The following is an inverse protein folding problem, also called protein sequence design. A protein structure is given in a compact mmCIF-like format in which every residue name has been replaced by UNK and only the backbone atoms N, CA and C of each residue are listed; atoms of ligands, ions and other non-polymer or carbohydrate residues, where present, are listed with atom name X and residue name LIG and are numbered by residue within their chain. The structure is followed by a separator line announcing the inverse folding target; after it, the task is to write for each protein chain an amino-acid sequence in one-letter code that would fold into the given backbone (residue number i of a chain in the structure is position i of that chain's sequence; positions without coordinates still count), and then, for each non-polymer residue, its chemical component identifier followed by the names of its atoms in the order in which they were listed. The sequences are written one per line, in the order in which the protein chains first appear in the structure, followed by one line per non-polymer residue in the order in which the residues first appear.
data_IF_727367874050
#
_entry.id   IF_727367874050
#
_cell.length_a   1.000
_cell.length_b   1.000
_cell.length_c   1.000
_cell.angle_alpha   90.00
_cell.angle_beta   90.00
_cell.angle_gamma   90.00
#
_symmetry.space_group_name_H-M   'P 1'
#
loop_
_entity.id
_entity.type
_entity.pdbx_description
1 polymer ?
#
# COMPACT_ATOMS: atom_id res chain seq x y z
N UNK A 1 -20.16 19.40 -6.93
CA UNK A 1 -18.69 19.50 -7.24
C UNK A 1 -17.68 19.30 -6.76
N UNK A 2 -17.99 18.77 -5.42
CA UNK A 2 -17.06 18.18 -4.36
C UNK A 2 -16.38 16.33 -4.43
N UNK A 3 -16.52 15.94 -5.41
CA UNK A 3 -16.42 14.81 -5.41
C UNK A 3 -14.70 14.71 -6.05
N UNK A 4 -14.52 15.57 -7.13
CA UNK A 4 -13.15 15.82 -7.89
C UNK A 4 -12.34 15.82 -5.95
N UNK A 5 -12.30 17.01 -5.66
CA UNK A 5 -11.59 17.02 -4.40
C UNK A 5 -11.57 16.25 -3.33
N UNK A 6 -12.61 15.52 -3.03
CA UNK A 6 -12.47 14.05 -2.32
C UNK A 6 -11.61 13.18 -3.14
N UNK A 7 -11.52 12.56 -4.47
CA UNK A 7 -10.81 11.99 -5.21
C UNK A 7 -9.09 12.30 -5.25
N UNK A 8 -8.98 13.83 -5.44
CA UNK A 8 -7.63 14.05 -5.35
C UNK A 8 -7.05 14.31 -4.12
N UNK A 9 -8.06 14.35 -2.95
CA UNK A 9 -7.33 14.28 -1.68
C UNK A 9 -7.14 12.70 -1.40
N UNK A 10 -7.60 11.49 -1.49
CA UNK A 10 -7.32 10.44 -1.82
C UNK A 10 -5.90 9.95 -2.44
N UNK A 11 -5.72 10.51 -3.84
CA UNK A 11 -4.41 10.36 -4.36
C UNK A 11 -3.76 10.99 -3.85
N UNK A 12 -3.40 12.21 -3.10
CA UNK A 12 -2.17 12.42 -2.81
C UNK A 12 -1.72 11.70 -1.17
N UNK A 13 -3.17 11.12 -0.78
CA UNK A 13 -2.74 10.34 0.59
C UNK A 13 -2.02 9.38 0.20
N UNK A 14 -2.11 8.68 -0.92
CA UNK A 14 -1.62 7.74 -1.00
C UNK A 14 -0.17 7.08 -1.61
N UNK A 15 -0.15 8.90 -2.48
CA UNK A 15 0.86 9.34 -2.80
C UNK A 15 2.08 9.27 -1.78
N UNK A 16 1.39 10.01 -0.56
CA UNK A 16 2.11 10.49 0.73
C UNK A 16 2.78 9.64 1.52
N UNK A 17 2.28 8.62 1.27
CA UNK A 17 2.47 7.02 1.76
C UNK A 17 3.62 6.63 1.24
N UNK A 18 2.92 6.43 -0.37
CA UNK A 18 4.19 5.66 -0.85
C UNK A 18 5.50 6.44 -0.77
N UNK A 19 5.47 7.40 -0.88
CA UNK A 19 6.87 8.44 -0.70
C UNK A 19 7.86 8.10 0.67
N UNK A 20 6.71 8.25 1.30
CA UNK A 20 7.39 7.62 2.86
C UNK A 20 8.32 6.78 2.94
N UNK A 21 7.81 5.42 2.27
CA UNK A 21 7.76 4.09 2.08
C UNK A 21 9.50 3.86 1.26
N UNK A 22 9.16 4.74 -0.01
CA UNK A 22 10.09 4.46 -0.81
C UNK A 22 11.31 5.09 -0.84
N UNK A 23 11.04 6.63 -0.16
CA UNK A 23 12.36 6.97 -0.27
C UNK A 23 12.22 7.44 1.36
N UNK A 24 11.93 7.73 2.38
CA UNK A 24 12.10 7.49 3.59
C UNK A 24 11.57 9.24 4.03
N UNK A 25 11.01 8.98 5.25
CA UNK A 25 10.51 10.43 5.95
C UNK A 25 11.46 11.59 6.19
N UNK A 26 12.80 11.20 5.89
CA UNK A 26 14.12 12.25 6.14
C UNK A 26 14.17 12.84 4.48
N UNK A 27 13.50 12.55 3.38
CA UNK A 27 13.49 12.93 2.21
C UNK A 27 12.58 14.35 2.01
N UNK A 28 13.69 14.43 1.42
CA UNK A 28 12.81 16.40 1.36
C UNK A 28 11.00 16.09 0.28
N UNK A 29 11.42 15.49 -0.36
CA UNK A 29 9.98 15.33 -1.58
C UNK A 29 8.99 14.68 -0.47
N UNK A 30 9.42 13.63 -0.14
CA UNK A 30 8.59 13.20 0.89
C UNK A 30 8.15 14.08 2.03
N UNK A 31 8.75 14.36 2.64
CA UNK A 31 8.11 15.58 4.04
C UNK A 31 7.33 16.42 2.64
N UNK A 32 7.62 17.27 1.63
CA UNK A 32 6.72 18.18 1.44
C UNK A 32 5.62 17.76 0.35
N UNK A 33 5.11 16.54 0.10
CA UNK A 33 4.59 15.95 -0.55
C UNK A 33 3.52 15.24 0.40
N UNK A 34 4.22 15.03 1.87
CA UNK A 34 3.54 14.76 3.26
C UNK A 34 2.66 16.34 3.88
N UNK A 35 3.26 17.24 3.92
CA UNK A 35 2.98 18.84 3.89
C UNK A 35 1.97 19.00 3.13
N UNK A 36 1.85 18.74 1.68
CA UNK A 36 0.73 19.39 0.86
C UNK A 36 -0.56 18.63 0.82
N UNK A 37 -0.08 16.84 1.27
CA UNK A 37 -1.21 15.93 2.25
C UNK A 37 -2.10 16.67 3.02
N UNK A 38 -1.06 17.35 4.47
CA UNK A 38 -1.99 17.63 5.57
C UNK A 38 -2.29 19.10 5.39
N UNK A 39 -1.69 20.09 4.39
CA UNK A 39 -2.67 21.12 4.46
C UNK A 39 -3.46 21.51 3.29
N UNK A 40 -3.27 20.52 2.29
CA UNK A 40 -4.40 21.03 1.03
C UNK A 40 -3.86 22.20 0.60
N UNK A 41 -3.04 23.13 0.84
CA UNK A 41 -2.94 24.38 0.28
C UNK A 41 -2.39 24.34 -0.97
N UNK A 42 -2.74 25.02 -2.18
CA UNK A 42 -2.33 24.82 -3.32
C UNK A 42 -0.72 25.44 -3.32
N UNK A 43 -0.06 26.19 -2.49
CA UNK A 43 0.96 26.26 -2.57
C UNK A 43 2.29 25.08 -1.85
N UNK A 44 1.60 24.17 -1.34
CA UNK A 44 2.23 23.45 -0.94
C UNK A 44 2.51 22.35 -1.97
N UNK A 45 1.27 22.17 -2.69
CA UNK A 45 0.67 21.14 -3.98
C UNK A 45 1.77 21.56 -4.92
N UNK A 46 2.05 22.93 -5.47
CA UNK A 46 3.01 23.16 -6.33
C UNK A 46 4.56 22.91 -5.91
N UNK A 47 4.93 23.61 -4.61
CA UNK A 47 6.23 22.98 -4.50
C UNK A 47 6.49 21.33 -3.80
N UNK A 48 5.58 20.82 -3.84
CA UNK A 48 5.55 19.15 -3.70
C UNK A 48 5.43 18.88 -5.37
N UNK A 49 5.36 19.30 -6.21
CA UNK A 49 5.32 19.13 -7.53
C UNK A 49 6.49 19.28 -8.19
N UNK A 50 6.74 20.04 -8.23
CA UNK A 50 8.32 20.91 -8.14
C UNK A 50 9.60 20.38 -7.83
N UNK A 51 9.18 19.58 -6.67
CA UNK A 51 10.29 18.68 -5.69
C UNK A 51 9.97 17.34 -6.43
N UNK A 52 8.85 17.02 -6.85
CA UNK A 52 9.14 15.26 -7.35
C UNK A 52 9.85 15.54 -8.86
N UNK A 53 9.09 16.40 -9.60
CA UNK A 53 10.05 16.58 -11.06
C UNK A 53 11.22 16.57 -10.78
N UNK A 54 12.63 17.00 -9.87
CA UNK A 54 13.47 16.79 -9.60
C UNK A 54 14.23 15.52 -9.50
N UNK A 55 12.80 14.19 -8.92
CA UNK A 55 13.35 13.08 -8.50
C UNK A 55 14.13 12.07 -10.12
N UNK A 56 15.27 11.56 -10.19
CA UNK A 56 15.29 10.57 -11.26
C UNK A 56 13.98 9.85 -11.56
N UNK A 57 13.88 9.37 -13.24
CA UNK A 57 12.92 8.95 -13.75
C UNK A 57 12.56 7.41 -13.30
N UNK A 58 13.65 6.54 -12.68
CA UNK A 58 13.34 5.39 -12.21
C UNK A 58 12.75 5.28 -10.67
N UNK A 59 13.26 6.51 -9.87
CA UNK A 59 12.38 6.56 -8.87
C UNK A 59 11.05 7.02 -8.81
N UNK A 60 10.65 8.48 -9.73
CA UNK A 60 9.28 8.54 -9.93
C UNK A 60 8.49 7.09 -10.57
N UNK A 61 9.07 6.20 -11.92
CA UNK A 61 8.42 4.65 -11.96
C UNK A 61 8.23 3.92 -10.67
N UNK A 62 9.18 3.66 -9.58
CA UNK A 62 8.91 3.11 -8.54
C UNK A 62 7.28 3.19 -7.80
N UNK A 63 7.64 4.61 -7.36
CA UNK A 63 6.54 5.71 -6.66
C UNK A 63 4.80 5.26 -7.66
N UNK A 64 4.93 5.26 -8.96
CA UNK A 64 3.84 5.93 -9.57
C UNK A 64 2.88 3.72 -9.69
N UNK A 65 4.22 3.05 -9.80
CA UNK A 65 4.04 1.63 -9.75
C UNK A 65 3.22 1.29 -8.58
N UNK A 66 3.52 1.56 -7.06
CA UNK A 66 2.99 1.18 -5.86
C UNK A 66 2.05 2.29 -5.47
N UNK A 67 2.16 3.47 -5.85
CA UNK A 67 0.85 3.98 -5.73
C UNK A 67 -0.53 3.80 -6.79
N UNK A 68 -0.23 3.49 -7.95
CA UNK A 68 -0.94 2.64 -8.78
C UNK A 68 -1.93 1.18 -8.11
N UNK A 69 -0.63 0.50 -7.81
CA UNK A 69 -1.58 -0.70 -6.83
C UNK A 69 -1.70 -0.81 -5.72
N UNK A 70 -1.90 0.76 -4.95
CA UNK A 70 -2.42 1.08 -3.88
C UNK A 70 -3.94 1.12 -4.05
N UNK A 71 -4.00 2.17 -5.07
CA UNK A 71 -4.94 2.81 -6.10
C UNK A 71 -6.27 1.87 -5.95
N UNK A 72 -5.41 0.86 -6.53
CA UNK A 72 -6.04 -0.07 -7.10
C UNK A 72 -7.19 -0.92 -6.32
N UNK A 73 -5.85 -1.62 -4.79
CA UNK A 73 -6.61 -2.12 -3.65
C UNK A 73 -7.40 -1.27 -2.87
N UNK A 74 -7.52 0.19 -2.75
CA UNK A 74 -8.64 0.61 -2.15
C UNK A 74 -9.85 1.02 -2.87
N UNK A 75 -9.65 0.70 -4.22
CA UNK A 75 -11.23 1.15 -5.06
C UNK A 75 -11.96 -0.55 -4.58
N UNK A 76 -10.78 -1.79 -4.76
CA UNK A 76 -11.28 -3.35 -5.07
C UNK A 76 -11.86 -3.44 -3.53
N UNK A 77 -11.61 -3.26 -2.52
CA UNK A 77 -11.70 -3.14 -1.50
C UNK A 77 -12.55 -2.84 -0.75
N UNK A 78 -13.30 -2.04 -1.49
CA UNK A 78 -14.72 -1.25 -1.23
C UNK A 78 -15.72 -2.12 -1.88
N UNK A 79 -15.42 -2.54 -2.60
CA UNK A 79 -16.47 -3.76 -3.64
C UNK A 79 -16.09 -4.85 -2.91
N UNK A 80 -15.51 -5.20 -2.20
CA UNK A 80 -15.08 -6.48 -1.63
C UNK A 80 -15.43 -6.55 -0.16
N UNK A 81 -15.69 -5.19 0.31
CA UNK A 81 -16.17 -5.13 1.75
C UNK A 81 -17.89 -5.68 2.38
N UNK A 82 -18.53 -5.31 0.93
CA UNK A 82 -19.92 -5.75 0.60
C UNK A 82 -20.56 -6.82 -0.11
N UNK A 83 -19.20 -7.77 0.03
CA UNK A 83 -19.49 -9.32 -1.08
C UNK A 83 -19.45 -10.35 -0.35
N UNK A 84 -18.26 -10.28 0.43
CA UNK A 84 -18.03 -11.46 1.50
C UNK A 84 -18.18 -11.70 2.35
N UNK A 85 -18.84 -11.87 3.40
CA UNK A 85 -19.23 -12.38 4.68
C UNK A 85 -19.38 -14.13 4.38
N UNK A 86 -18.23 -14.62 4.33
CA UNK A 86 -18.20 -16.48 4.59
C UNK A 86 -18.73 -16.06 5.58
N UNK A 87 -20.18 -16.82 5.36
CA UNK A 87 -20.77 -17.36 6.33
C UNK A 87 -20.11 -18.68 6.72
N UNK A 88 -19.52 -19.13 7.86
CA UNK A 88 -18.92 -20.09 9.02
C UNK A 88 -20.00 -20.76 9.80
N UNK A 89 -21.27 -20.83 8.88
CA UNK A 89 -21.94 -21.56 9.52
C UNK A 89 -21.38 -23.05 10.03
N UNK A 90 -21.10 -22.66 11.53
CA UNK A 90 -21.13 -24.18 12.43
C UNK A 90 -21.89 -25.49 12.06
N UNK A 91 -21.05 -26.11 11.55
CA UNK A 91 -22.36 -27.60 11.31
C UNK A 91 -20.88 -28.18 12.37
N UNK A 92 -21.28 -29.03 13.74
CA UNK A 92 -20.50 -30.03 14.38
C UNK A 92 -20.83 -31.31 12.92
N UNK A 93 -19.64 -32.23 13.66
CA UNK A 93 -19.51 -33.65 12.98
C UNK A 93 -18.70 -33.56 12.36
N UNK A 94 -17.24 -34.04 13.37
CA UNK A 94 -16.37 -35.38 12.54
C UNK A 94 -15.02 -35.46 13.02
N UNK A 95 -14.78 -36.52 14.05
CA UNK A 95 -13.79 -37.09 14.69
C UNK A 95 -12.83 -37.34 13.20
N UNK A 96 -11.71 -37.79 13.90
CA UNK A 96 -10.12 -38.43 13.00
C UNK A 96 -9.70 -37.97 11.88
N UNK A 97 -9.02 -36.73 12.23
CA UNK A 97 -8.22 -36.92 11.21
C UNK A 97 -6.66 -37.17 11.90
N UNK A 98 -7.01 -38.51 10.78
CA UNK A 98 -5.48 -39.52 9.93
C UNK A 98 -5.11 -38.88 8.91
N UNK A 99 -3.97 -38.65 8.29
CA UNK A 99 -3.17 -37.78 6.87
C UNK A 99 -2.92 -37.03 7.22
N UNK A 100 -1.67 -36.53 7.15
CA UNK A 100 -0.13 -36.93 6.64
C UNK A 100 0.98 -35.77 6.56
N UNK A 101 1.85 -36.48 7.17
CA UNK A 101 3.03 -35.60 7.43
C UNK A 101 3.31 -34.95 6.48
N UNK A 102 3.33 -33.66 6.41
CA UNK A 102 4.32 -32.25 5.18
C UNK A 102 6.10 -32.88 5.59
N UNK A 103 6.29 -34.39 4.93
CA UNK A 103 7.47 -34.18 4.99
C UNK A 103 8.09 -32.94 3.74
N UNK A 104 8.60 -31.47 3.89
CA UNK A 104 9.57 -31.22 3.44
C UNK A 104 10.34 -30.74 4.01
N UNK A 105 11.71 -31.07 4.20
CA UNK A 105 12.60 -30.47 5.16
C UNK A 105 12.93 -29.13 4.74
N UNK A 106 12.92 -27.88 6.01
CA UNK A 106 13.25 -26.83 5.83
C UNK A 106 14.77 -26.32 4.91
N UNK A 107 15.18 -25.30 4.28
CA UNK A 107 16.38 -24.87 3.24
C UNK A 107 17.15 -25.33 3.90
N UNK A 108 18.24 -25.62 3.74
CA UNK A 108 19.45 -25.73 4.12
C UNK A 108 20.37 -24.95 4.56
N UNK A 109 19.97 -23.49 3.97
CA UNK A 109 20.90 -22.37 4.92
C UNK A 109 20.40 -22.17 6.06
N UNK A 110 19.16 -22.62 6.53
CA UNK A 110 18.39 -22.38 8.41
C UNK A 110 19.50 -23.38 9.41
N UNK A 111 20.04 -24.65 8.78
CA UNK A 111 20.46 -25.60 9.50
C UNK A 111 22.05 -25.84 9.69
N UNK A 112 22.84 -24.63 9.14
CA UNK A 112 24.05 -24.48 8.70
C UNK A 112 24.37 -23.25 10.20
N UNK A 113 25.29 -23.83 11.27
CA UNK A 113 25.47 -23.09 12.35
C UNK A 113 26.77 -24.30 13.16
N UNK A 114 27.71 -24.17 12.49
CA UNK A 114 28.85 -24.71 12.51
C UNK A 114 28.79 -25.79 13.83
#
# INVERSE_FOLDING_TARGET
MESADSTHRAALEILSQVMDEKLGASNLVSREVMRAFQTGMETDLNRAGLLFDTLPGWQKNEVYKQARYRAYETVNSTDISSARIWQTSSSEGSNDLRSESLQTPPPRFLTDRR
#
